data_IF_163072315369
#
_entry.id   IF_163072315369
#
_cell.length_a   1.000
_cell.length_b   1.000
_cell.length_c   1.000
_cell.angle_alpha   90.00
_cell.angle_beta   90.00
_cell.angle_gamma   90.00
#
_symmetry.space_group_name_H-M   'P 1'
#
loop_
_entity.id
_entity.type
_entity.pdbx_description
1 polymer ?
#
# COMPACT_ATOMS: atom_id res chain seq x y z
N UNK A 1 -2.55 13.68 26.50
CA UNK A 1 -2.09 12.44 24.78
C UNK A 1 -3.39 13.22 23.65
N UNK A 2 -2.69 12.99 22.39
CA UNK A 2 -3.35 13.29 21.53
C UNK A 2 -3.72 12.25 20.95
N UNK A 3 -4.89 12.60 20.32
CA UNK A 3 -6.03 11.12 20.43
C UNK A 3 -6.37 10.99 18.91
N UNK A 4 -6.74 12.19 18.69
CA UNK A 4 -6.66 12.55 16.87
C UNK A 4 -5.10 11.92 16.59
N UNK A 5 -5.49 11.84 15.42
CA UNK A 5 -4.35 11.42 14.03
C UNK A 5 -3.66 12.92 13.28
N UNK A 6 -4.72 13.58 13.44
CA UNK A 6 -4.75 15.07 12.63
C UNK A 6 -5.46 16.16 13.40
N UNK A 7 -5.47 17.28 14.50
CA UNK A 7 -6.19 18.52 14.66
C UNK A 7 -6.43 19.17 14.35
N UNK A 8 -7.42 19.74 13.68
CA UNK A 8 -7.78 20.62 12.15
C UNK A 8 -8.35 22.14 13.20
N UNK A 9 -8.53 21.91 13.98
CA UNK A 9 -8.63 22.69 15.29
C UNK A 9 -7.31 23.49 15.91
N UNK A 10 -6.28 23.11 15.58
CA UNK A 10 -4.57 23.38 16.25
C UNK A 10 -4.16 23.47 15.37
N UNK A 11 -3.80 22.77 14.44
CA UNK A 11 -3.21 22.63 13.41
C UNK A 11 -3.69 23.43 11.98
N UNK A 12 -4.44 23.82 11.86
CA UNK A 12 -5.05 24.29 10.59
C UNK A 12 -5.51 23.32 9.98
N UNK A 13 -6.50 24.11 8.67
CA UNK A 13 -7.19 23.14 7.71
C UNK A 13 -6.42 22.54 6.99
N UNK A 14 -4.84 22.85 6.63
CA UNK A 14 -4.13 22.36 5.53
C UNK A 14 -3.18 21.12 6.32
N UNK A 15 -3.22 20.61 5.58
CA UNK A 15 -1.91 19.25 6.25
C UNK A 15 -0.57 19.75 5.29
N UNK A 16 0.33 19.46 5.63
CA UNK A 16 1.68 19.30 5.46
C UNK A 16 2.00 17.56 5.38
N UNK A 17 1.61 17.24 4.08
CA UNK A 17 1.62 15.66 3.31
C UNK A 17 2.78 15.48 2.26
N UNK A 18 3.33 14.57 3.09
CA UNK A 18 4.57 13.66 2.58
C UNK A 18 4.32 12.78 1.54
N UNK A 19 4.44 12.53 0.22
CA UNK A 19 3.77 11.53 -0.64
C UNK A 19 5.15 10.46 -0.98
N UNK A 20 5.27 9.73 -0.20
CA UNK A 20 6.59 8.63 -0.37
C UNK A 20 5.75 7.83 -1.99
N UNK A 21 6.93 7.60 -2.86
CA UNK A 21 6.77 7.06 -4.15
C UNK A 21 7.51 6.50 -4.67
N UNK A 22 7.77 5.14 -5.26
CA UNK A 22 9.03 4.61 -6.08
C UNK A 22 8.85 4.09 -7.58
N UNK A 23 7.52 4.52 -7.98
CA UNK A 23 7.39 4.18 -9.23
C UNK A 23 6.21 5.37 -9.95
N UNK A 24 5.09 4.58 -10.24
CA UNK A 24 4.05 5.69 -11.71
C UNK A 24 3.74 6.86 -10.76
N UNK A 25 3.45 6.88 -9.33
CA UNK A 25 2.61 7.61 -8.84
C UNK A 25 1.62 7.87 -8.64
N UNK A 26 0.80 6.80 -9.47
CA UNK A 26 -0.86 6.90 -9.42
C UNK A 26 -0.89 6.85 -8.21
N UNK A 27 -1.38 5.93 -7.27
CA UNK A 27 -1.81 6.99 -5.88
C UNK A 27 -1.85 7.91 -5.60
N UNK A 28 -0.53 8.42 -5.56
CA UNK A 28 -0.17 9.76 -5.13
C UNK A 28 -1.04 11.15 -5.99
N UNK A 29 -1.23 10.84 -7.33
CA UNK A 29 -2.24 11.91 -7.81
C UNK A 29 -3.59 11.67 -7.31
N UNK A 30 -4.36 10.68 -7.44
CA UNK A 30 -5.35 10.49 -6.61
C UNK A 30 -5.75 10.88 -5.32
N UNK A 31 -4.68 11.21 -4.40
CA UNK A 31 -4.43 11.43 -3.29
C UNK A 31 -4.63 13.16 -3.37
N UNK A 32 -3.77 13.51 -4.37
CA UNK A 32 -3.82 15.11 -4.63
C UNK A 32 -5.05 15.59 -5.38
N UNK A 33 -5.76 15.17 -6.37
CA UNK A 33 -6.52 15.47 -7.29
C UNK A 33 -7.89 15.50 -6.53
N UNK A 34 -8.24 14.00 -5.62
CA UNK A 34 -9.37 14.68 -4.33
C UNK A 34 -9.22 15.45 -3.15
N UNK A 35 -7.84 15.96 -2.97
CA UNK A 35 -7.26 16.64 -2.05
C UNK A 35 -6.66 17.71 -2.15
N UNK A 36 -7.09 18.36 -3.07
CA UNK A 36 -6.46 19.64 -3.78
C UNK A 36 -5.76 20.86 -2.56
N UNK A 37 -6.34 21.15 -1.63
CA UNK A 37 -6.77 21.64 -0.76
C UNK A 37 -5.39 21.69 0.62
N UNK A 38 -4.52 20.80 0.56
CA UNK A 38 -2.89 20.56 1.49
C UNK A 38 -1.80 20.67 0.49
N UNK A 39 -0.91 20.86 1.62
CA UNK A 39 0.62 21.15 1.42
C UNK A 39 1.25 20.39 1.03
N UNK A 40 1.70 19.82 -0.68
CA UNK A 40 1.87 18.48 -0.89
C UNK A 40 3.78 18.06 -0.97
N UNK A 41 3.90 17.46 -0.77
CA UNK A 41 5.90 17.58 -0.65
C UNK A 41 6.11 15.64 -1.58
N UNK A 42 6.32 15.58 -2.57
CA UNK A 42 6.64 14.13 -2.99
C UNK A 42 8.32 13.79 -2.30
N UNK A 43 8.36 12.79 -1.58
CA UNK A 43 9.69 11.80 -1.28
C UNK A 43 9.95 10.91 -2.18
N UNK A 44 10.88 10.82 -3.31
CA UNK A 44 11.28 9.45 -3.72
C UNK A 44 12.85 9.26 -3.56
N UNK A 45 12.60 7.26 -3.01
CA UNK A 45 13.89 7.00 -3.11
C UNK A 45 14.30 6.79 -4.55
N UNK A 46 13.95 6.29 -5.50
CA UNK A 46 14.41 6.41 -6.66
C UNK A 46 14.06 7.48 -7.83
N UNK A 47 14.96 8.18 -7.69
CA UNK A 47 15.37 9.85 -8.05
C UNK A 47 15.17 9.26 -9.88
N UNK A 48 14.50 10.62 -10.25
CA UNK A 48 13.45 10.11 -11.62
C UNK A 48 11.73 9.26 -11.62
N UNK A 49 12.17 8.28 -10.80
CA UNK A 49 10.35 7.91 -11.24
C UNK A 49 9.60 8.50 -11.75
N UNK A 50 8.70 7.64 -12.18
CA UNK A 50 7.33 8.64 -13.25
C UNK A 50 6.66 9.37 -12.44
N UNK A 51 6.35 8.50 -11.19
CA UNK A 51 5.80 10.25 -10.21
C UNK A 51 6.25 11.33 -10.04
N UNK A 52 7.38 11.49 -10.20
CA UNK A 52 8.17 12.86 -10.14
C UNK A 52 7.20 13.73 -11.49
N UNK A 53 7.18 13.23 -12.35
CA UNK A 53 6.16 13.98 -13.16
C UNK A 53 5.40 14.66 -12.97
N UNK A 54 4.41 13.63 -12.61
CA UNK A 54 3.30 13.92 -11.89
C UNK A 54 3.39 15.55 -11.11
N UNK A 55 4.50 15.21 -9.66
CA UNK A 55 4.77 15.96 -8.87
C UNK A 55 5.38 17.56 -9.80
N UNK A 56 6.17 17.57 -10.53
CA UNK A 56 5.80 18.72 -11.74
C UNK A 56 5.17 19.18 -12.23
N UNK A 57 4.23 18.47 -12.83
CA UNK A 57 3.11 18.94 -13.33
C UNK A 57 2.10 19.88 -12.00
N UNK A 58 2.20 18.95 -10.61
CA UNK A 58 0.68 19.91 -9.84
C UNK A 58 2.00 20.78 -9.18
N UNK A 59 3.12 20.99 -9.90
CA UNK A 59 4.33 22.39 -8.92
C UNK A 59 4.58 21.64 -7.48
N UNK A 60 4.40 20.80 -7.09
CA UNK A 60 4.93 19.85 -5.68
C UNK A 60 6.44 20.08 -5.63
N UNK A 61 6.98 19.83 -4.54
CA UNK A 61 8.16 19.90 -4.56
C UNK A 61 8.65 18.56 -4.71
N UNK A 62 9.44 18.11 -5.04
CA UNK A 62 10.46 16.92 -4.94
C UNK A 62 11.62 16.82 -4.19
N UNK A 63 11.58 15.88 -2.95
CA UNK A 63 13.00 15.12 -2.97
C UNK A 63 13.34 13.98 -2.76
N UNK A 64 14.83 13.76 -3.13
CA UNK A 64 15.15 12.72 -4.09
C UNK A 64 16.04 12.33 -2.38
N UNK A 65 16.34 10.95 -2.46
CA UNK A 65 16.94 10.45 -1.50
C UNK A 65 16.92 8.64 -1.90
N UNK A 66 18.46 8.84 -2.78
CA UNK A 66 18.50 7.46 -3.51
C UNK A 66 18.71 6.63 -2.19
N UNK A 67 18.01 5.34 -1.72
CA UNK A 67 18.43 4.25 -0.78
C UNK A 67 19.48 2.68 -1.69
N UNK A 68 19.62 3.06 -2.21
CA UNK A 68 20.38 2.65 -3.66
C UNK A 68 22.00 2.22 -2.92
N UNK A 69 22.71 3.54 -2.96
CA UNK A 69 24.16 3.57 -1.73
C UNK A 69 24.23 3.09 -0.58
N UNK A 70 23.12 3.46 0.19
CA UNK A 70 22.71 3.10 1.74
C UNK A 70 22.72 1.43 2.03
N UNK A 71 22.41 1.01 0.93
CA UNK A 71 22.00 -0.76 1.12
C UNK A 71 22.79 -1.53 0.31
N UNK A 72 23.81 -1.02 -0.50
CA UNK A 72 24.63 -2.04 -1.01
C UNK A 72 25.49 -3.16 -0.26
N UNK A 73 25.86 -2.77 0.69
CA UNK A 73 26.52 -3.36 1.33
C UNK A 73 26.14 -4.58 1.89
N UNK A 74 24.78 -3.80 2.48
CA UNK A 74 23.74 -5.04 3.27
C UNK A 74 23.37 -5.77 2.32
N UNK A 75 23.10 -5.45 1.29
CA UNK A 75 22.57 -6.65 0.05
C UNK A 75 23.61 -7.49 -0.17
N UNK A 76 24.99 -7.18 -0.23
CA UNK A 76 25.77 -8.22 -0.53
C UNK A 76 25.81 -9.18 0.57
N UNK A 77 25.67 -8.72 1.71
CA UNK A 77 26.08 -9.54 2.86
C UNK A 77 24.77 -10.64 2.19
N UNK A 78 23.59 -9.86 2.85
CA UNK A 78 22.18 -10.31 2.77
C UNK A 78 21.53 -11.33 1.97
N UNK A 79 21.90 -10.44 0.79
CA UNK A 79 20.92 -10.63 -0.69
C UNK A 79 20.28 -10.07 -1.04
N UNK A 80 19.62 -9.82 -2.20
CA UNK A 80 18.43 -8.32 -2.51
C UNK A 80 17.52 -9.35 -2.33
N UNK A 81 16.46 -8.23 -1.38
CA UNK A 81 15.06 -7.96 -1.04
C UNK A 81 15.56 -8.73 0.83
N UNK A 82 16.47 -9.51 1.46
CA UNK A 82 16.63 -9.99 2.56
C UNK A 82 17.32 -9.36 3.36
N UNK A 83 17.66 -7.89 3.37
CA UNK A 83 18.18 -7.11 4.30
C UNK A 83 17.41 -6.73 4.82
N UNK A 84 17.58 -7.17 6.50
CA UNK A 84 16.67 -7.05 7.60
C UNK A 84 15.67 -5.93 8.09
N UNK A 85 14.46 -5.37 8.39
CA UNK A 85 13.90 -4.38 8.54
C UNK A 85 14.50 -3.44 9.19
N UNK A 86 15.21 -3.87 10.18
CA UNK A 86 15.97 -2.95 11.41
C UNK A 86 17.47 -3.14 10.90
N UNK A 87 17.88 -3.47 10.04
CA UNK A 87 19.28 -3.57 9.54
C UNK A 87 19.92 -2.19 9.88
N UNK A 88 21.45 -1.38 10.26
CA UNK A 88 22.03 -0.24 10.17
C UNK A 88 21.73 0.70 9.46
N UNK A 89 21.95 -0.04 8.40
CA UNK A 89 21.81 0.85 6.96
C UNK A 89 20.59 0.95 6.52
N UNK A 90 19.57 0.46 6.55
CA UNK A 90 17.99 1.29 6.47
C UNK A 90 17.58 2.07 7.47
N UNK A 91 18.12 1.90 8.74
CA UNK A 91 18.07 3.10 10.11
C UNK A 91 18.65 4.70 9.75
N UNK A 92 19.62 4.53 9.27
CA UNK A 92 21.19 5.62 8.43
C UNK A 92 20.12 6.01 7.55
N UNK A 93 19.19 5.48 6.57
CA UNK A 93 18.83 5.55 5.40
C UNK A 93 17.70 6.71 5.89
N UNK A 94 16.54 5.81 7.00
CA UNK A 94 15.45 6.89 7.52
C UNK A 94 16.25 7.88 7.90
N UNK A 95 17.06 7.89 8.56
CA UNK A 95 17.54 9.06 9.48
C UNK A 95 17.85 10.05 8.54
N UNK A 96 18.65 10.17 7.76
CA UNK A 96 19.36 10.95 6.62
C UNK A 96 17.85 11.31 5.89
N UNK A 97 17.05 10.66 5.16
CA UNK A 97 15.66 11.20 4.46
C UNK A 97 14.72 11.94 5.77
N UNK A 98 13.96 11.39 6.70
CA UNK A 98 13.78 12.19 7.60
C UNK A 98 13.90 13.56 8.08
N UNK A 99 15.58 13.89 8.10
CA UNK A 99 16.86 14.89 8.30
C UNK A 99 16.61 15.98 6.85
N UNK A 100 16.19 15.40 5.82
CA UNK A 100 15.74 15.91 4.60
C UNK A 100 14.80 16.80 4.35
N UNK A 101 13.44 15.55 4.68
CA UNK A 101 11.85 16.20 4.74
C UNK A 101 11.91 17.44 6.16
N UNK A 102 12.36 16.74 7.01
CA UNK A 102 11.96 17.96 7.95
C UNK A 102 12.90 19.68 8.30
N UNK A 103 14.19 19.34 7.35
CA UNK A 103 15.22 20.52 6.87
C UNK A 103 13.98 21.43 6.09
N UNK A 104 13.57 20.40 5.04
CA UNK A 104 12.62 21.30 4.10
C UNK A 104 11.26 22.13 4.60
N UNK A 105 10.71 21.44 5.77
CA UNK A 105 9.34 21.96 5.81
C UNK A 105 9.47 23.03 7.17
N UNK A 106 10.42 22.77 7.79
CA UNK A 106 11.17 23.00 9.21
C UNK A 106 10.10 22.60 10.25
N UNK A 107 9.47 21.33 10.12
CA UNK A 107 8.98 20.75 10.92
C UNK A 107 8.50 19.23 10.87
N UNK A 108 7.99 18.55 11.91
CA UNK A 108 7.34 17.00 11.30
C UNK A 108 6.49 16.97 10.33
N UNK A 109 6.07 16.49 9.19
CA UNK A 109 4.99 16.10 8.55
C UNK A 109 3.85 16.29 9.42
N UNK A 110 2.51 16.40 8.96
CA UNK A 110 1.24 16.06 9.37
C UNK A 110 0.64 14.67 9.07
N UNK A 111 1.16 14.34 8.32
CA UNK A 111 1.01 12.80 7.33
C UNK A 111 1.99 12.53 6.18
N UNK A 112 2.30 11.21 6.22
CA UNK A 112 3.06 10.37 5.41
C UNK A 112 2.16 9.44 4.53
N UNK A 113 2.12 9.16 3.28
CA UNK A 113 1.43 8.38 2.54
C UNK A 113 2.31 7.89 1.68
N UNK A 114 2.40 6.35 2.03
CA UNK A 114 3.40 5.57 1.32
C UNK A 114 2.36 5.47 -0.24
N UNK A 115 3.01 5.86 -1.25
CA UNK A 115 1.81 5.54 -2.46
C UNK A 115 2.63 5.05 -3.66
N UNK A 116 2.68 3.70 -2.95
CA UNK A 116 3.84 3.31 -3.79
C UNK A 116 5.41 3.15 -3.29
N UNK A 117 5.55 3.63 -2.41
CA UNK A 117 7.02 3.04 -1.75
C UNK A 117 7.11 1.85 -1.64
N UNK A 118 8.62 1.41 -2.00
CA UNK A 118 8.85 0.18 -2.11
C UNK A 118 10.11 -0.04 -1.43
N UNK A 119 10.46 0.52 0.12
CA UNK A 119 11.06 0.05 1.06
C UNK A 119 10.45 -0.13 2.26
N UNK A 120 10.99 -1.47 2.96
CA UNK A 120 10.66 -1.23 4.55
C UNK A 120 10.82 0.02 5.44
N UNK A 121 9.84 0.53 6.56
CA UNK A 121 9.96 1.11 7.21
C UNK A 121 10.49 0.48 8.31
N UNK A 122 11.40 1.06 8.90
CA UNK A 122 12.23 0.39 10.54
C UNK A 122 11.76 1.19 11.23
N UNK A 123 11.78 0.50 12.67
CA UNK A 123 11.24 1.21 14.27
C UNK A 123 11.25 2.51 14.33
N UNK A 124 12.97 3.34 14.05
CA UNK A 124 13.00 4.17 13.66
C UNK A 124 11.72 5.59 13.46
N UNK A 125 11.48 5.03 11.79
CA UNK A 125 10.49 5.95 11.50
C UNK A 125 8.97 5.92 11.83
N UNK A 126 8.63 4.59 12.13
CA UNK A 126 7.78 4.21 13.21
C UNK A 126 7.75 5.01 14.57
N UNK A 127 8.55 4.83 15.47
CA UNK A 127 8.64 5.70 16.33
C UNK A 127 8.50 7.25 16.29
N UNK A 128 9.44 7.71 15.39
CA UNK A 128 9.00 8.93 15.11
C UNK A 128 7.53 9.77 14.85
N UNK A 129 6.82 8.99 13.98
CA UNK A 129 5.79 9.33 13.38
C UNK A 129 4.38 8.52 13.71
N UNK A 130 4.36 7.71 14.26
CA UNK A 130 3.36 6.85 14.42
C UNK A 130 2.26 7.59 15.34
N UNK A 131 0.81 7.87 14.82
CA UNK A 131 0.20 6.99 14.12
C UNK A 131 0.06 7.61 12.15
N UNK A 132 0.73 8.36 12.47
CA UNK A 132 1.09 9.41 11.13
C UNK A 132 1.50 9.02 9.85
N UNK A 133 1.61 7.38 9.78
CA UNK A 133 2.49 6.92 8.40
C UNK A 133 1.40 6.26 8.12
N UNK A 134 0.72 6.07 6.63
CA UNK A 134 -0.75 5.28 5.70
C UNK A 134 0.09 4.66 5.14
N UNK A 135 -0.21 3.83 4.73
CA UNK A 135 0.15 2.56 3.51
C UNK A 135 -1.08 1.81 3.02
N UNK A 136 -1.69 1.95 1.76
CA UNK A 136 -2.04 0.94 0.68
C UNK A 136 -1.94 -0.49 0.51
N UNK A 137 -2.20 -1.60 0.87
CA UNK A 137 -1.99 -2.90 0.07
C UNK A 137 -3.18 -3.39 -0.18
N UNK A 138 -2.69 -3.98 -1.79
CA UNK A 138 -3.75 -4.97 -2.46
C UNK A 138 -4.05 -6.11 -2.39
N UNK A 139 -4.75 -6.11 -0.92
CA UNK A 139 -5.09 -7.31 -0.33
C UNK A 139 -5.87 -7.10 0.93
N UNK A 140 -6.53 -8.10 1.50
CA UNK A 140 -7.50 -8.10 2.26
C UNK A 140 -6.21 -8.98 3.79
N UNK A 141 -5.92 -8.01 4.36
CA UNK A 141 -4.87 -7.53 5.70
C UNK A 141 -5.31 -8.57 6.95
N UNK A 142 -6.38 -8.44 7.00
CA UNK A 142 -7.14 -8.90 8.12
C UNK A 142 -7.34 -10.53 8.04
N UNK A 143 -6.92 -10.81 6.79
CA UNK A 143 -7.02 -12.39 6.47
C UNK A 143 -5.63 -12.65 6.03
N UNK A 144 -4.30 -12.14 6.10
CA UNK A 144 -3.28 -12.52 6.15
C UNK A 144 -2.63 -12.44 4.46
N UNK A 145 -3.73 -11.75 3.44
CA UNK A 145 -3.22 -12.01 2.17
C UNK A 145 -2.82 -10.55 1.88
N UNK A 146 -1.40 -10.96 2.58
CA UNK A 146 0.31 -9.69 2.34
C UNK A 146 1.12 -10.31 1.52
N UNK A 147 2.14 -9.53 1.49
CA UNK A 147 2.94 -10.30 0.17
C UNK A 147 3.31 -8.98 -0.73
N UNK A 148 3.94 -9.53 -2.22
CA UNK A 148 4.09 -8.48 -2.83
C UNK A 148 3.68 -9.30 -4.69
N UNK A 149 3.36 -8.51 -5.44
CA UNK A 149 2.79 -8.41 -6.67
C UNK A 149 1.46 -9.58 -6.67
N UNK A 150 1.74 -10.57 -7.23
CA UNK A 150 0.48 -11.68 -7.48
C UNK A 150 -0.20 -12.26 -6.23
N UNK A 151 0.94 -12.50 -5.28
CA UNK A 151 0.87 -12.99 -3.91
C UNK A 151 -0.37 -13.07 -3.27
N UNK A 152 -0.67 -11.92 -2.96
CA UNK A 152 -2.48 -11.84 -2.14
C UNK A 152 -3.62 -12.01 -3.19
N UNK A 153 -3.61 -12.46 -4.74
CA UNK A 153 -4.55 -12.83 -5.44
C UNK A 153 -4.84 -13.84 -5.78
N UNK A 154 -3.69 -14.60 -5.56
CA UNK A 154 -3.22 -16.42 -5.83
C UNK A 154 -3.88 -16.65 -4.31
N UNK A 155 -3.17 -16.33 -3.20
CA UNK A 155 -3.83 -16.41 -1.86
C UNK A 155 -5.27 -16.35 -1.48
N UNK A 156 -5.99 -15.55 -1.94
CA UNK A 156 -7.23 -15.06 -2.00
C UNK A 156 -7.68 -16.35 -2.95
N UNK A 157 -7.69 -16.79 -4.40
CA UNK A 157 -8.36 -17.82 -5.54
C UNK A 157 -7.97 -19.06 -4.77
N UNK A 158 -6.84 -18.93 -3.99
CA UNK A 158 -6.83 -20.92 -3.62
C UNK A 158 -7.04 -21.00 -2.10
N UNK A 159 -8.07 -19.77 -1.84
CA UNK A 159 -8.24 -20.31 -0.11
C UNK A 159 -10.09 -20.41 -0.83
N UNK A 160 -10.53 -19.99 -1.86
CA UNK A 160 -12.05 -20.19 -2.42
C UNK A 160 -12.47 -18.46 -2.30
N UNK A 161 -11.86 -17.29 -1.85
CA UNK A 161 -12.40 -16.27 -2.08
C UNK A 161 -13.23 -16.00 -3.16
N UNK A 162 -14.65 -15.18 -3.24
CA UNK A 162 -15.22 -14.70 -4.53
C UNK A 162 -15.11 -13.59 -4.80
N UNK A 163 -14.17 -12.60 -4.09
CA UNK A 163 -13.94 -11.11 -4.07
C UNK A 163 -12.48 -10.94 -3.54
N UNK A 164 -11.45 -9.79 -3.58
CA UNK A 164 -9.96 -9.26 -3.55
C UNK A 164 -11.06 -7.48 -2.79
N UNK A 165 -10.38 -7.30 -1.91
CA UNK A 165 -10.34 -6.16 -1.50
C UNK A 165 -8.54 -5.45 -0.83
N UNK A 166 -8.66 -3.73 -1.31
CA UNK A 166 -7.72 -3.25 -0.80
C UNK A 166 -7.94 -2.93 0.66
N UNK A 167 -6.26 -2.68 0.93
CA UNK A 167 -6.33 -2.81 2.56
C UNK A 167 -5.82 -1.04 3.33
N UNK A 168 -6.04 0.14 3.68
CA UNK A 168 -5.09 1.17 4.05
C UNK A 168 -5.20 0.87 5.44
N UNK A 169 -4.12 1.07 5.95
CA UNK A 169 -3.68 0.90 7.59
C UNK A 169 -2.47 1.83 7.98
N UNK A 170 -2.62 2.10 9.05
CA UNK A 170 -1.70 2.81 9.71
C UNK A 170 0.19 1.73 9.75
N UNK A 171 1.29 1.94 8.96
CA UNK A 171 2.36 1.69 9.37
C UNK A 171 2.69 1.47 10.63
N UNK A 172 3.28 0.58 11.75
CA UNK A 172 3.25 0.14 13.19
C UNK A 172 4.49 -0.75 12.92
N UNK A 173 5.32 -0.65 13.75
CA UNK A 173 5.88 -2.24 14.12
C UNK A 173 5.46 -3.86 14.02
N UNK A 174 4.69 -3.48 13.17
CA UNK A 174 4.32 -5.24 12.91
C UNK A 174 3.94 -4.84 11.15
N UNK A 175 4.97 -5.62 10.58
CA UNK A 175 4.94 -5.68 9.46
C UNK A 175 3.84 -6.34 8.23
N UNK A 176 3.12 -5.28 7.76
CA UNK A 176 1.97 -5.45 6.66
C UNK A 176 0.72 -5.75 7.74
N UNK A 177 0.83 -5.69 9.01
CA UNK A 177 -0.68 -6.30 9.32
C UNK A 177 -0.39 -4.51 10.50
N UNK A 178 -0.46 -3.44 10.22
CA UNK A 178 -0.32 -2.30 11.03
C UNK A 178 -2.50 -1.97 11.20
N UNK A 179 -2.94 -0.99 11.94
CA UNK A 179 -3.92 -1.14 12.41
C UNK A 179 -4.43 -0.47 10.97
N UNK A 180 -5.76 -0.83 11.10
CA UNK A 180 -6.88 -0.65 9.50
C UNK A 180 -7.92 0.46 9.50
N UNK A 181 -7.58 1.10 9.38
CA UNK A 181 -8.80 2.63 8.56
C UNK A 181 -9.40 2.49 7.95
N UNK A 182 -9.27 1.45 6.50
CA UNK A 182 -10.15 1.59 5.62
C UNK A 182 -10.15 0.44 4.50
N UNK A 183 -11.41 -0.28 4.14
CA UNK A 183 -11.20 -1.76 3.24
C UNK A 183 -12.05 -0.90 2.04
N UNK A 184 -11.73 -0.80 0.91
CA UNK A 184 -11.97 -1.11 -0.60
C UNK A 184 -13.56 -2.38 -0.25
N UNK A 185 -14.38 -1.35 -1.57
CA UNK A 185 -15.64 -2.07 -1.72
C UNK A 185 -14.97 -3.49 -2.33
N UNK A 186 -15.57 -4.82 -2.80
CA UNK A 186 -14.93 -5.93 -2.71
C UNK A 186 -15.75 -6.28 -4.29
N UNK A 187 -14.14 -6.39 -4.72
CA UNK A 187 -13.97 -6.85 -6.19
C UNK A 187 -14.00 -7.99 -6.71
N UNK A 188 -15.06 -8.34 -7.23
CA UNK A 188 -15.93 -9.76 -7.22
C UNK A 188 -14.39 -10.64 -8.35
N UNK A 189 -13.64 -11.37 -8.01
CA UNK A 189 -12.80 -12.30 -8.97
C UNK A 189 -13.23 -12.76 -10.16
N UNK A 190 -14.30 -13.44 -10.43
CA UNK A 190 -14.51 -14.39 -11.86
C UNK A 190 -15.69 -13.08 -12.28
N UNK A 191 -16.41 -12.36 -12.06
CA UNK A 191 -16.86 -11.22 -12.38
C UNK A 191 -15.97 -10.44 -13.45
N UNK A 192 -14.84 -9.52 -12.53
CA UNK A 192 -14.02 -8.72 -13.26
C UNK A 192 -13.34 -9.28 -14.08
N UNK A 193 -12.26 -10.58 -13.89
CA UNK A 193 -11.91 -11.31 -15.64
C UNK A 193 -12.93 -11.37 -16.82
N UNK A 194 -13.91 -11.68 -15.99
CA UNK A 194 -15.39 -11.84 -17.87
C UNK A 194 -15.09 -11.02 -18.25
N UNK A 195 -15.80 -9.35 -17.31
CA UNK A 195 -15.27 -8.21 -18.08
C UNK A 195 -14.41 -7.63 -18.68
N UNK A 196 -13.40 -8.21 -18.41
CA UNK A 196 -11.77 -7.71 -18.97
C UNK A 196 -11.41 -8.62 -20.23
N UNK A 197 -12.02 -10.17 -20.34
CA UNK A 197 -11.86 -10.91 -21.54
C UNK A 197 -13.14 -10.56 -22.84
N UNK A 198 -14.54 -10.28 -22.27
CA UNK A 198 -14.80 -9.29 -22.60
C UNK A 198 -14.73 -8.18 -23.71
N UNK A 199 -13.77 -7.46 -22.88
CA UNK A 199 -12.95 -6.45 -23.87
C UNK A 199 -11.67 -6.51 -24.58
N UNK A 200 -11.42 -7.63 -24.14
CA UNK A 200 -9.97 -7.78 -24.81
C UNK A 200 -9.51 -9.65 -24.65
N UNK A 201 -9.91 -10.29 -25.69
CA UNK A 201 -10.04 -12.24 -25.53
C UNK A 201 -8.82 -12.25 -24.62
N UNK A 202 -8.58 -12.77 -23.78
CA UNK A 202 -7.32 -12.89 -22.71
C UNK A 202 -7.26 -14.53 -22.06
N UNK A 203 -8.63 -14.95 -22.18
CA UNK A 203 -8.94 -16.34 -21.41
C UNK A 203 -8.80 -16.23 -19.98
N UNK A 204 -8.61 -15.39 -19.22
CA UNK A 204 -8.52 -14.65 -18.21
C UNK A 204 -9.86 -15.95 -17.02
N UNK A 205 -11.03 -15.98 -17.74
CA UNK A 205 -12.18 -16.76 -16.89
C UNK A 205 -11.62 -17.89 -16.68
N UNK A 206 -11.51 -18.71 -18.42
CA UNK A 206 -11.20 -19.62 -18.84
C UNK A 206 -9.74 -20.55 -17.54
N UNK A 207 -8.78 -19.60 -17.86
CA UNK A 207 -7.87 -19.57 -16.64
C UNK A 207 -8.19 -20.21 -15.84
N UNK A 208 -9.04 -18.99 -14.82
CA UNK A 208 -9.59 -19.10 -13.17
C UNK A 208 -9.69 -20.36 -13.38
N UNK A 209 -10.65 -20.75 -14.14
CA UNK A 209 -11.56 -22.48 -14.22
C UNK A 209 -10.04 -23.48 -14.04
N UNK A 210 -9.31 -23.50 -15.00
CA UNK A 210 -8.16 -24.47 -14.80
C UNK A 210 -7.36 -23.95 -13.71
N UNK A 211 -6.86 -22.90 -12.71
CA UNK A 211 -6.52 -22.79 -11.85
C UNK A 211 -7.28 -23.75 -10.75
N UNK A 212 -8.61 -23.13 -10.72
CA UNK A 212 -9.55 -24.24 -9.68
C UNK A 212 -9.80 -25.25 -9.62
N UNK A 213 -9.70 -26.00 -10.64
CA UNK A 213 -9.78 -27.23 -10.48
C UNK A 213 -8.76 -28.30 -10.63
N UNK A 214 -7.48 -27.32 -11.19
CA UNK A 214 -6.01 -28.13 -10.42
C UNK A 214 -5.74 -28.07 -9.13
N UNK A 215 -6.04 -26.92 -8.59
CA UNK A 215 -5.94 -26.63 -7.00
C UNK A 215 -6.55 -27.43 -6.31
N UNK A 216 -7.93 -27.80 -6.43
CA UNK A 216 -8.94 -28.52 -6.15
C UNK A 216 -8.81 -29.85 -6.35
N UNK A 217 -8.47 -30.52 -7.10
CA UNK A 217 -7.89 -32.23 -7.24
C UNK A 217 -6.81 -32.41 -6.62
N UNK A 218 -5.54 -31.18 -7.04
CA UNK A 218 -4.24 -31.63 -5.89
C UNK A 218 -4.26 -31.51 -4.41
N UNK A 219 -5.83 -31.06 -4.20
CA UNK A 219 -6.00 -30.01 -2.64
C UNK A 219 -4.74 -29.27 -2.10
N UNK A 220 -4.57 -27.82 -2.84
CA UNK A 220 -3.28 -27.02 -2.81
C UNK A 220 -4.22 -25.62 -2.44
N UNK A 221 -3.69 -25.36 -1.33
CA UNK A 221 -4.15 -23.84 -0.52
C UNK A 221 -3.21 -23.07 -0.46
N UNK A 222 -2.13 -22.88 -0.68
CA UNK A 222 -1.30 -22.28 -0.18
C UNK A 222 -0.31 -21.67 -1.89
N UNK A 223 0.26 -20.82 -2.16
CA UNK A 223 0.75 -20.34 -3.18
C UNK A 223 2.02 -21.07 -3.71
N UNK A 224 2.93 -21.22 -2.52
CA UNK A 224 4.26 -22.29 -2.45
C UNK A 224 3.73 -23.23 -2.73
N UNK A 225 3.12 -23.94 -2.78
CA UNK A 225 2.47 -25.78 -3.21
C UNK A 225 1.93 -25.15 -4.44
N UNK A 226 1.19 -24.25 -5.06
CA UNK A 226 0.99 -24.07 -6.29
C UNK A 226 2.15 -23.87 -7.08
N UNK A 227 2.83 -23.14 -6.67
CA UNK A 227 4.19 -22.88 -7.77
C UNK A 227 5.11 -24.09 -7.58
N UNK A 228 5.22 -25.07 -6.70
CA UNK A 228 5.63 -26.29 -6.57
C UNK A 228 5.08 -27.38 -7.72
N UNK A 229 3.83 -27.55 -8.02
CA UNK A 229 3.14 -28.39 -8.39
C UNK A 229 2.65 -28.01 -9.81
N UNK A 230 2.23 -27.10 -9.83
CA UNK A 230 1.67 -27.12 -11.20
C UNK A 230 2.28 -26.55 -12.56
N UNK A 231 2.50 -26.55 -13.54
CA UNK A 231 3.09 -27.09 -14.82
C UNK A 231 3.66 -25.17 -14.98
N UNK A 232 4.19 -25.10 -15.91
CA UNK A 232 5.25 -23.68 -16.20
C UNK A 232 4.01 -22.76 -16.87
N UNK A 233 3.15 -23.32 -17.71
CA UNK A 233 1.83 -22.82 -18.47
C UNK A 233 0.65 -22.31 -17.37
N UNK A 234 0.47 -23.12 -16.33
CA UNK A 234 -0.47 -23.25 -15.40
C UNK A 234 0.06 -21.88 -14.36
N UNK A 235 1.02 -22.43 -14.37
CA UNK A 235 2.22 -20.85 -13.41
C UNK A 235 1.47 -19.69 -13.68
N UNK A 236 2.14 -19.60 -15.24
CA UNK A 236 2.12 -18.52 -16.03
C UNK A 236 0.81 -17.87 -16.00
N UNK A 237 -0.40 -19.07 -16.57
CA UNK A 237 -2.15 -18.33 -16.11
C UNK A 237 -2.23 -17.31 -15.19
N UNK A 238 -1.72 -18.60 -13.63
CA UNK A 238 -2.17 -17.61 -12.54
C UNK A 238 -1.92 -16.27 -12.47
N UNK A 239 -0.49 -16.21 -12.73
CA UNK A 239 0.28 -15.02 -12.83
C UNK A 239 -0.48 -13.79 -13.48
N UNK A 240 -1.05 -14.26 -15.12
CA UNK A 240 -1.50 -13.33 -16.07
C UNK A 240 -2.92 -13.24 -15.29
N UNK A 241 -3.55 -13.78 -14.78
CA UNK A 241 -4.79 -13.62 -13.57
C UNK A 241 -4.69 -12.95 -12.51
N UNK A 242 -3.95 -12.77 -11.50
CA UNK A 242 -3.27 -11.92 -10.46
C UNK A 242 -2.87 -10.62 -11.27
N UNK A 243 -2.13 -10.78 -12.14
CA UNK A 243 -1.45 -9.16 -12.13
C UNK A 243 -2.95 -8.29 -12.65
N UNK A 244 -3.80 -9.01 -13.80
CA UNK A 244 -5.23 -8.21 -14.09
C UNK A 244 -5.97 -7.75 -13.17
N UNK A 245 -6.35 -8.77 -11.78
CA UNK A 245 -6.85 -8.57 -10.93
C UNK A 245 -6.12 -7.27 -10.02
N UNK A 246 -4.92 -7.40 -9.81
CA UNK A 246 -3.98 -6.13 -9.48
C UNK A 246 -4.49 -4.70 -10.00
N UNK A 247 -4.35 -4.72 -11.42
CA UNK A 247 -5.02 -3.56 -12.20
C UNK A 247 -5.55 -3.21 -12.08
N UNK A 248 -7.02 -3.96 -11.87
CA UNK A 248 -8.21 -3.53 -11.27
C UNK A 248 -8.38 -3.44 -10.45
N UNK A 249 -7.77 -4.08 -9.14
CA UNK A 249 -8.10 -3.59 -7.54
C UNK A 249 -7.59 -2.33 -7.48
N UNK A 250 -6.38 -2.17 -7.83
CA UNK A 250 -5.51 -0.47 -8.55
C UNK A 250 -6.94 0.58 -8.35
N UNK A 251 -7.44 0.54 -9.39
CA UNK A 251 -8.44 1.10 -10.02
C UNK A 251 -9.52 1.53 -8.66
N UNK A 252 -10.21 0.26 -8.94
CA UNK A 252 -11.82 -0.13 -7.78
C UNK A 252 -11.57 -0.04 -6.03
N UNK A 253 -10.13 -0.09 -5.97
CA UNK A 253 -9.78 -0.24 -4.25
C UNK A 253 -8.72 1.18 -3.78
N UNK A 254 -7.65 0.64 -4.40
CA UNK A 254 -7.05 1.41 -4.21
C UNK A 254 -6.95 3.47 -3.94
N UNK A 255 -6.88 3.52 -5.30
CA UNK A 255 -7.69 4.62 -6.17
C UNK A 255 -8.89 5.44 -5.04
N UNK A 256 -9.71 4.86 -4.83
CA UNK A 256 -10.82 5.11 -4.16
C UNK A 256 -10.89 5.01 -2.66
N UNK A 257 -9.86 4.23 -2.01
CA UNK A 257 -10.09 4.32 -0.22
C UNK A 257 -8.62 5.24 0.44
N UNK A 258 -7.82 5.57 -0.53
CA UNK A 258 -6.67 6.39 0.23
C UNK A 258 -6.75 8.17 -0.11
N UNK A 259 -7.70 8.56 -0.84
CA UNK A 259 -7.74 9.82 -1.49
C UNK A 259 -9.34 9.63 0.07
N UNK A 260 -10.28 9.08 0.49
CA UNK A 260 -11.26 9.04 1.58
C UNK A 260 -10.42 9.03 2.68
N UNK A 261 -9.20 8.02 3.00
CA UNK A 261 -8.44 8.02 4.18
C UNK A 261 -7.60 9.73 4.72
N UNK A 262 -7.25 10.47 3.30
CA UNK A 262 -6.66 11.62 3.87
C UNK A 262 -7.96 12.73 4.29
N UNK A 263 -8.73 12.46 3.52
CA UNK A 263 -10.01 13.45 4.07
C UNK A 263 -10.19 13.47 5.26
N UNK A 264 -10.60 12.24 5.75
CA UNK A 264 -11.09 11.85 7.39
C UNK A 264 -9.83 12.05 8.27
N UNK A 265 -8.79 12.09 8.14
CA UNK A 265 -7.69 12.15 8.84
C UNK A 265 -8.06 13.74 8.68
N UNK A 266 -7.59 14.77 7.78
CA UNK A 266 -7.61 16.31 7.44
C UNK A 266 -9.29 16.78 8.17
N UNK A 267 -10.21 16.04 8.41
CA UNK A 267 -11.09 16.77 8.84
C UNK A 267 -10.64 16.14 10.55
N UNK A 268 -9.98 15.51 11.50
CA UNK A 268 -10.41 15.52 12.46
C UNK A 268 -10.98 14.78 12.51
N UNK A 269 -11.65 13.23 12.17
CA UNK A 269 -12.36 12.19 12.34
C UNK A 269 -11.62 10.95 12.89
N UNK A 270 -10.53 10.79 12.92
CA UNK A 270 -10.07 9.69 12.86
C UNK A 270 -8.98 9.94 14.32
N UNK A 271 -8.88 9.21 14.97
CA UNK A 271 -8.04 8.52 16.14
C UNK A 271 -7.70 7.51 16.20
N UNK A 272 -6.48 7.34 16.88
CA UNK A 272 -5.59 5.96 17.01
C UNK A 272 -4.94 5.91 18.56
N UNK A 273 -5.29 4.82 19.45
CA UNK A 273 -4.85 5.11 20.55
C UNK A 273 -4.59 3.55 21.06
N UNK A 274 -3.19 3.23 20.47
CA UNK A 274 -2.45 2.17 20.60
C UNK A 274 -2.45 1.72 19.45
N UNK A 275 -3.35 0.53 19.48
CA UNK A 275 -3.68 -0.30 17.85
C UNK A 275 -5.32 0.02 17.59
N UNK A 276 -5.70 0.46 17.96
CA UNK A 276 -7.46 0.58 18.38
C UNK A 276 -7.28 1.77 17.36
N UNK A 277 -8.51 1.86 16.56
CA UNK A 277 -8.60 2.73 15.69
C UNK A 277 -10.39 3.54 15.85
N UNK A 278 -10.40 4.49 15.06
CA UNK A 278 -11.25 5.12 16.32
C UNK A 278 -12.22 6.10 14.69
N UNK A 279 -13.32 6.13 14.08
CA UNK A 279 -13.93 7.63 13.49
C UNK A 279 -15.30 7.84 14.06
N UNK A 280 -15.40 9.58 14.22
CA UNK A 280 -15.96 9.93 15.09
C UNK A 280 -16.15 9.29 16.44
N UNK A 281 -15.07 9.22 17.31
CA UNK A 281 -15.67 8.79 18.68
C UNK A 281 -16.07 6.94 18.46
N UNK A 282 -16.32 6.03 17.65
CA UNK A 282 -16.78 4.64 17.18
C UNK A 282 -15.31 3.82 17.25
N UNK A 283 -15.28 3.02 17.82
CA UNK A 283 -14.35 2.20 17.71
C UNK A 283 -14.58 1.37 16.34
N UNK A 284 -13.69 1.27 15.63
CA UNK A 284 -13.52 0.53 14.36
C UNK A 284 -13.44 -0.95 14.72
N UNK A 285 -14.09 -1.90 13.79
CA UNK A 285 -13.72 -3.41 14.13
C UNK A 285 -12.28 -3.17 13.23
N UNK A 286 -11.71 -4.48 13.39
CA UNK A 286 -10.48 -4.77 13.24
C UNK A 286 -10.02 -4.34 11.21
N UNK A 287 -11.57 -4.69 10.44
CA UNK A 287 -11.19 -4.78 8.87
C UNK A 287 -11.50 -3.01 8.89
N UNK A 288 -11.14 -2.40 9.82
CA UNK A 288 -11.64 -0.88 9.62
C UNK A 288 -12.75 -0.39 8.97
N UNK A 289 -13.57 0.69 8.66
CA UNK A 289 -14.57 1.18 7.69
C UNK A 289 -14.75 0.81 6.33
N UNK A 290 -15.00 -0.22 5.75
CA UNK A 290 -15.62 -0.26 4.25
C UNK A 290 -16.31 0.55 3.64
N UNK A 291 -16.00 0.54 2.48
CA UNK A 291 -16.69 1.36 1.26
C UNK A 291 -17.62 0.57 0.64
N UNK A 292 -18.77 0.92 1.04
CA UNK A 292 -19.95 -0.12 0.28
C UNK A 292 -20.04 -0.27 -1.17
#
# INVERSE_FOLDING_TARGET
>A
MRELVYDPVKSGKRMTIICFISGSGTNYREIVDSNPDHDYIVFTNRPGCGGTGIARKNNHKVLELSHIPYLKEARKKHGPGKVPRNAPERIQYEKDLCHLIEHEIGRQPDLICLAGYDQLNTDYMVDKYYPRILNVHPGDTTKGYVGLHTIPFAMAILTGEDSVRSTLFFIDKNMDNGPVLVQSAPLKIAKTLAELDAKQPRKLIEGLHRVLAFAGASRITTYEEFMEKADEELQQVMNDICSNLQEALKVEGDWKIYPVAVQLISKGRVKVIGREVFLDDKKLPEYGFRLG
#
